data_IF_008342446533
#
_entry.id   IF_008342446533
#
_cell.length_a   1.000
_cell.length_b   1.000
_cell.length_c   1.000
_cell.angle_alpha   90.00
_cell.angle_beta   90.00
_cell.angle_gamma   90.00
#
_symmetry.space_group_name_H-M   'P 1'
#
loop_
_entity.id
_entity.type
_entity.pdbx_description
1 polymer ?
#
# COMPACT_ATOMS: atom_id res chain seq x y z
N UNK A 1 25.92 -47.96 -35.32
CA UNK A 1 26.61 -46.96 -34.03
C UNK A 1 25.41 -46.22 -34.55
N UNK A 2 24.63 -46.19 -33.58
CA UNK A 2 23.02 -45.38 -33.92
C UNK A 2 23.17 -44.27 -32.67
N UNK A 3 23.15 -42.84 -32.98
CA UNK A 3 23.31 -42.05 -32.15
C UNK A 3 21.90 -41.75 -31.51
N UNK A 4 21.93 -41.68 -30.59
CA UNK A 4 19.89 -41.75 -30.02
C UNK A 4 20.47 -40.16 -29.42
N UNK A 5 19.97 -38.80 -30.77
CA UNK A 5 19.23 -37.95 -29.82
C UNK A 5 18.17 -38.05 -28.60
N UNK A 6 19.17 -37.71 -27.58
CA UNK A 6 18.32 -37.58 -26.76
C UNK A 6 17.73 -35.84 -26.23
N UNK A 7 16.40 -35.37 -27.55
CA UNK A 7 15.67 -34.33 -27.06
C UNK A 7 15.61 -34.22 -25.53
N UNK A 8 16.35 -33.58 -24.87
CA UNK A 8 15.50 -33.37 -23.58
C UNK A 8 14.19 -32.49 -23.78
N UNK A 9 13.48 -32.88 -23.24
CA UNK A 9 11.87 -32.26 -23.26
C UNK A 9 12.35 -31.17 -21.80
N UNK A 10 12.07 -30.43 -22.00
CA UNK A 10 12.02 -29.10 -21.02
C UNK A 10 10.51 -29.18 -20.70
N UNK A 11 10.26 -29.74 -19.58
CA UNK A 11 9.02 -29.88 -18.86
C UNK A 11 8.89 -28.24 -18.82
N UNK A 12 7.54 -27.66 -19.34
CA UNK A 12 6.66 -26.53 -19.49
C UNK A 12 6.37 -26.54 -17.82
N UNK A 13 7.11 -25.86 -17.02
CA UNK A 13 6.56 -25.73 -15.49
C UNK A 13 5.32 -24.45 -15.73
N UNK A 14 4.59 -25.01 -15.61
CA UNK A 14 2.60 -24.11 -15.03
C UNK A 14 2.85 -22.99 -14.82
N UNK A 15 2.71 -22.04 -15.21
CA UNK A 15 2.69 -20.66 -14.93
C UNK A 15 2.28 -20.32 -13.83
N UNK A 16 1.56 -19.62 -12.76
CA UNK A 16 1.19 -19.03 -11.94
C UNK A 16 0.21 -17.49 -12.26
N UNK A 17 -0.98 -17.06 -12.07
CA UNK A 17 -2.10 -16.55 -12.76
C UNK A 17 -0.82 -15.33 -12.69
N UNK A 18 0.06 -14.27 -11.88
CA UNK A 18 0.93 -13.24 -12.14
C UNK A 18 1.52 -13.66 -12.87
N UNK A 19 2.36 -14.76 -13.54
CA UNK A 19 3.14 -14.72 -14.10
C UNK A 19 2.52 -14.93 -15.75
N UNK A 20 1.55 -14.99 -15.96
CA UNK A 20 0.38 -15.54 -16.46
C UNK A 20 0.42 -14.05 -17.33
N UNK A 21 -0.36 -13.26 -16.40
CA UNK A 21 -0.18 -11.61 -16.23
C UNK A 21 0.65 -11.14 -17.39
N UNK A 22 1.97 -11.28 -16.24
CA UNK A 22 3.37 -10.75 -16.70
C UNK A 22 3.67 -11.11 -18.32
N UNK A 23 3.15 -12.32 -18.11
CA UNK A 23 3.74 -12.92 -19.92
C UNK A 23 2.86 -12.12 -20.80
N UNK A 24 1.69 -12.44 -20.50
CA UNK A 24 0.24 -11.60 -21.63
C UNK A 24 0.65 -9.72 -21.81
N UNK A 25 1.52 -9.07 -20.67
CA UNK A 25 1.28 -7.51 -21.07
C UNK A 25 3.09 -7.40 -21.90
N UNK A 26 3.78 -8.67 -21.44
CA UNK A 26 4.70 -8.46 -22.27
C UNK A 26 4.78 -8.92 -23.91
N UNK A 27 4.14 -9.64 -23.82
CA UNK A 27 3.54 -9.93 -25.75
C UNK A 27 3.22 -8.80 -26.07
N UNK A 28 1.74 -8.14 -25.43
CA UNK A 28 1.25 -7.31 -25.70
C UNK A 28 2.10 -5.73 -26.11
N UNK A 29 3.65 -5.72 -25.22
CA UNK A 29 4.23 -4.64 -25.76
C UNK A 29 3.80 -3.77 -24.57
N UNK A 30 3.01 -3.95 -23.43
CA UNK A 30 2.96 -3.43 -22.42
C UNK A 30 3.93 -2.38 -21.47
N UNK A 31 3.56 -1.21 -20.76
CA UNK A 31 4.62 -0.62 -20.06
C UNK A 31 6.16 -0.94 -21.01
N UNK A 32 6.18 -0.69 -22.29
CA UNK A 32 7.45 -0.97 -22.88
C UNK A 32 8.39 -1.94 -22.43
N UNK A 33 7.72 -3.14 -22.64
CA UNK A 33 8.68 -4.55 -22.17
C UNK A 33 9.08 -4.17 -21.28
N UNK A 34 9.05 -3.29 -20.14
CA UNK A 34 9.64 -3.54 -18.27
C UNK A 34 7.91 -3.93 -17.86
N UNK A 35 9.63 -5.21 -16.90
CA UNK A 35 8.49 -5.34 -15.47
C UNK A 35 9.35 -4.64 -14.28
N UNK A 36 8.39 -3.81 -13.88
CA UNK A 36 8.62 -3.29 -12.20
C UNK A 36 7.80 -3.39 -11.45
N UNK A 37 8.34 -4.12 -10.43
CA UNK A 37 7.33 -4.64 -9.04
C UNK A 37 7.70 -3.68 -7.95
N UNK A 38 7.31 -3.87 -7.25
CA UNK A 38 7.87 -3.03 -5.60
C UNK A 38 7.54 -4.05 -4.26
N UNK A 39 8.72 -3.82 -3.30
CA UNK A 39 8.18 -4.46 -1.92
C UNK A 39 7.76 -2.97 -1.20
N UNK A 40 6.55 -2.77 -0.25
CA UNK A 40 6.19 -1.14 0.06
C UNK A 40 5.80 -1.98 1.88
N UNK A 41 6.31 -2.31 2.81
CA UNK A 41 6.54 -2.68 4.03
C UNK A 41 6.48 -1.07 4.71
N UNK A 42 5.29 -1.10 5.71
CA UNK A 42 5.87 0.23 6.49
C UNK A 42 6.28 -0.15 7.72
N UNK A 43 7.66 1.17 8.08
CA UNK A 43 8.54 0.75 8.62
C UNK A 43 7.55 0.82 10.73
N UNK A 44 6.93 0.01 10.95
CA UNK A 44 6.22 -0.31 12.41
C UNK A 44 6.94 -1.29 12.97
N UNK A 45 7.62 -2.27 12.26
CA UNK A 45 7.58 -3.24 13.18
C UNK A 45 8.42 -4.35 12.63
N UNK A 46 9.06 -5.23 13.19
CA UNK A 46 10.37 -6.70 12.57
C UNK A 46 9.16 -7.18 11.44
N UNK A 47 9.43 -7.71 10.35
CA UNK A 47 9.19 -8.96 9.43
C UNK A 47 8.95 -10.15 9.86
N UNK A 48 7.93 -10.74 9.69
CA UNK A 48 7.73 -12.10 9.83
C UNK A 48 7.60 -12.93 8.28
N UNK A 49 7.13 -14.27 8.08
CA UNK A 49 7.20 -15.35 7.01
C UNK A 49 5.97 -15.10 6.40
N UNK A 50 4.95 -13.78 6.60
CA UNK A 50 3.94 -13.97 5.94
C UNK A 50 4.98 -12.90 4.85
N UNK A 51 5.67 -11.66 4.81
CA UNK A 51 6.53 -10.95 4.54
C UNK A 51 7.15 -11.73 3.57
N UNK A 52 8.22 -12.53 3.83
CA UNK A 52 8.95 -12.96 3.55
C UNK A 52 8.40 -14.02 2.33
N UNK A 53 7.01 -14.11 2.27
CA UNK A 53 6.42 -14.30 0.87
C UNK A 53 6.31 -13.49 0.02
N UNK A 54 5.68 -12.51 0.16
CA UNK A 54 5.84 -10.97 -0.38
C UNK A 54 6.70 -10.08 -1.30
N UNK A 55 7.79 -10.64 -0.25
CA UNK A 55 9.29 -9.96 -0.52
C UNK A 55 9.83 -11.69 -2.13
N UNK A 56 9.69 -12.67 -1.89
CA UNK A 56 10.15 -13.45 -2.39
C UNK A 56 8.94 -13.22 -3.93
N UNK A 57 7.74 -13.22 -3.56
CA UNK A 57 6.80 -13.08 -4.67
C UNK A 57 7.70 -12.14 -6.05
N UNK A 58 7.90 -10.43 -5.06
CA UNK A 58 8.08 -9.30 -5.74
C UNK A 58 8.96 -9.08 -6.22
N UNK A 59 10.32 -9.51 -5.40
CA UNK A 59 11.65 -9.82 -5.87
C UNK A 59 11.86 -10.76 -7.04
N UNK A 60 10.69 -12.33 -6.59
CA UNK A 60 11.07 -13.31 -7.90
C UNK A 60 10.64 -13.17 -9.04
N UNK A 61 9.28 -12.37 -9.05
CA UNK A 61 8.80 -11.99 -10.47
C UNK A 61 9.62 -10.79 -11.19
N UNK A 62 10.05 -10.05 -10.68
CA UNK A 62 11.02 -9.03 -11.14
C UNK A 62 12.52 -9.61 -11.91
N UNK A 63 12.95 -10.71 -11.08
CA UNK A 63 14.02 -11.03 -11.42
C UNK A 63 13.96 -12.55 -12.85
N UNK A 64 12.91 -13.10 -12.48
CA UNK A 64 12.35 -14.18 -13.30
C UNK A 64 11.84 -13.70 -14.66
N UNK A 65 11.97 -12.22 -14.85
CA UNK A 65 11.05 -11.58 -16.47
C UNK A 65 12.38 -10.30 -16.36
N UNK A 66 13.39 -10.46 -16.09
CA UNK A 66 14.55 -9.43 -16.12
C UNK A 66 14.52 -7.85 -15.58
N UNK A 67 13.57 -8.14 -14.58
CA UNK A 67 12.93 -6.39 -14.02
C UNK A 67 13.39 -6.18 -13.15
N UNK A 68 13.40 -5.48 -12.79
CA UNK A 68 13.42 -4.43 -11.08
C UNK A 68 12.50 -4.54 -9.92
N UNK A 69 12.67 -4.96 -8.95
CA UNK A 69 11.83 -4.77 -7.72
C UNK A 69 13.27 -3.59 -6.92
N UNK A 70 12.04 -2.51 -6.60
CA UNK A 70 12.23 -1.48 -5.89
C UNK A 70 11.69 -1.47 -4.08
N UNK A 71 12.04 -1.33 -3.51
CA UNK A 71 11.68 -1.02 -1.96
C UNK A 71 11.58 -0.20 -1.17
N UNK A 72 10.03 0.24 -1.43
CA UNK A 72 9.38 1.69 -0.73
C UNK A 72 9.27 1.71 0.61
N UNK A 73 9.57 2.33 1.38
CA UNK A 73 9.03 2.38 2.90
C UNK A 73 7.58 3.18 2.89
N UNK A 74 6.70 2.57 3.01
CA UNK A 74 5.09 3.35 3.56
C UNK A 74 5.36 4.24 5.27
N UNK A 75 5.82 5.32 4.83
CA UNK A 75 6.01 6.22 6.10
C UNK A 75 4.96 7.19 5.96
N UNK A 76 3.33 6.63 5.79
CA UNK A 76 3.05 7.64 5.61
C UNK A 76 1.93 7.73 7.40
N UNK A 77 2.37 7.33 8.02
CA UNK A 77 1.73 7.29 9.53
C UNK A 77 3.16 7.60 10.71
N UNK A 78 3.87 9.06 10.85
CA UNK A 78 4.47 9.15 11.78
C UNK A 78 4.57 8.64 13.20
N UNK A 79 3.23 7.92 13.65
CA UNK A 79 3.34 7.60 15.17
C UNK A 79 4.00 6.36 15.42
N UNK A 80 4.09 5.46 14.45
CA UNK A 80 4.44 4.24 14.48
C UNK A 80 5.82 3.72 14.06
N UNK A 81 6.48 4.73 13.15
CA UNK A 81 7.46 4.29 12.53
C UNK A 81 8.57 5.03 12.85
N UNK A 82 9.97 3.62 12.52
CA UNK A 82 11.19 3.81 13.70
C UNK A 82 12.11 3.63 12.52
N UNK A 83 13.29 4.12 12.93
CA UNK A 83 14.56 3.85 11.63
C UNK A 83 15.22 2.48 12.07
N UNK A 84 14.80 1.87 13.39
CA UNK A 84 15.50 0.88 14.01
C UNK A 84 14.59 -0.54 12.54
N UNK A 85 13.71 -0.15 12.62
CA UNK A 85 12.54 -0.91 11.07
C UNK A 85 13.25 -1.04 10.11
N UNK A 86 13.56 0.01 9.70
CA UNK A 86 13.71 0.63 8.44
C UNK A 86 15.06 -0.40 7.99
N UNK A 87 15.84 -1.00 9.04
CA UNK A 87 16.90 -1.02 8.60
C UNK A 87 17.43 -2.76 9.09
N UNK A 88 16.54 -3.29 10.04
CA UNK A 88 16.15 -4.58 10.16
C UNK A 88 15.55 -5.15 8.75
N UNK A 89 14.42 -4.58 8.11
CA UNK A 89 13.45 -4.79 7.12
C UNK A 89 14.76 -5.10 6.15
N UNK A 90 15.57 -4.07 5.76
CA UNK A 90 16.58 -4.17 4.59
C UNK A 90 17.62 -5.38 5.05
N UNK A 91 18.40 -5.70 6.25
CA UNK A 91 18.90 -6.51 6.85
C UNK A 91 18.33 -8.14 6.20
N UNK A 92 16.95 -7.98 6.25
CA UNK A 92 15.84 -9.10 6.75
C UNK A 92 16.04 -9.57 4.61
N UNK A 93 15.52 -8.90 4.15
CA UNK A 93 15.75 -8.64 2.39
C UNK A 93 17.00 -9.27 1.81
N UNK A 94 18.15 -8.52 2.48
CA UNK A 94 19.59 -8.98 2.01
C UNK A 94 19.40 -10.44 2.36
N UNK A 95 19.85 -11.08 3.46
CA UNK A 95 19.50 -12.40 3.85
C UNK A 95 18.72 -13.50 2.85
N UNK A 96 17.27 -12.72 2.77
CA UNK A 96 16.64 -13.29 1.95
C UNK A 96 17.27 -14.14 0.33
N UNK A 97 18.83 -13.42 0.44
CA UNK A 97 19.00 -13.63 -0.81
C UNK A 97 18.81 -12.11 -2.07
N UNK A 98 18.02 -10.90 -2.23
CA UNK A 98 17.42 -10.40 -2.57
C UNK A 98 18.44 -9.16 -2.44
N UNK A 99 17.87 -8.21 -3.71
CA UNK A 99 18.71 -6.42 -3.79
C UNK A 99 18.13 -6.19 -4.49
N UNK A 100 17.40 -4.78 -4.23
CA UNK A 100 16.14 -3.71 -4.57
C UNK A 100 16.94 -3.15 -5.57
N UNK A 101 16.44 -2.63 -6.46
CA UNK A 101 16.68 -1.72 -7.28
C UNK A 101 16.93 0.05 -6.74
N UNK A 102 15.31 0.44 -6.64
CA UNK A 102 15.81 1.93 -5.62
C UNK A 102 15.20 1.57 -4.83
N UNK A 103 15.77 2.43 -3.77
CA UNK A 103 15.11 2.50 -2.04
C UNK A 103 14.25 4.09 -2.07
N UNK A 104 12.98 4.18 -1.73
CA UNK A 104 11.90 5.10 -2.10
C UNK A 104 11.38 5.28 -0.72
N UNK A 105 10.29 6.36 -0.42
CA UNK A 105 9.75 6.34 0.78
C UNK A 105 8.38 7.27 0.37
N UNK A 106 7.12 6.85 1.24
CA UNK A 106 6.07 7.69 0.63
C UNK A 106 6.10 8.93 0.87
N UNK A 107 7.11 9.76 1.70
CA UNK A 107 7.55 10.19 2.26
C UNK A 107 8.17 11.84 1.09
N UNK A 108 8.97 11.05 0.43
CA UNK A 108 9.39 11.88 -0.62
C UNK A 108 8.54 12.44 -2.14
N UNK A 109 7.07 11.93 -1.77
CA UNK A 109 5.54 12.33 -2.44
C UNK A 109 5.06 13.00 -1.90
N UNK A 110 5.02 13.64 -0.34
CA UNK A 110 3.98 14.05 0.27
C UNK A 110 3.96 15.54 -0.26
N UNK A 111 4.70 16.21 -1.00
CA UNK A 111 4.24 17.18 -1.79
C UNK A 111 3.35 17.37 -2.84
N UNK A 112 3.72 16.03 -3.81
CA UNK A 112 2.81 16.40 -5.15
C UNK A 112 1.29 15.20 -4.71
N UNK A 113 1.48 14.47 -3.46
CA UNK A 113 0.56 13.83 -2.70
C UNK A 113 -0.49 15.38 -1.92
N UNK A 114 0.02 15.82 -1.92
CA UNK A 114 -0.88 17.40 -1.42
C UNK A 114 -1.08 18.10 -2.73
N UNK A 115 -0.62 18.22 -3.86
CA UNK A 115 -0.81 19.22 -4.84
C UNK A 115 -1.76 18.41 -5.03
N UNK A 116 -1.99 17.21 -5.29
CA UNK A 116 -3.01 16.46 -5.91
C UNK A 116 -4.07 16.70 -5.50
N UNK A 117 -4.05 16.31 -3.80
CA UNK A 117 -5.61 16.41 -2.88
C UNK A 117 -5.96 18.01 -3.03
N UNK A 118 -4.99 18.54 -3.43
CA UNK A 118 -5.71 19.87 -3.96
C UNK A 118 -6.31 20.55 -4.74
N UNK A 119 -5.97 19.96 -6.07
CA UNK A 119 -6.69 19.69 -7.45
C UNK A 119 -7.60 18.91 -7.48
N UNK A 120 -8.06 17.98 -6.45
CA UNK A 120 -8.92 17.44 -5.79
C UNK A 120 -10.25 18.42 -5.46
N UNK A 121 -9.71 18.75 -4.48
CA UNK A 121 -10.84 20.13 -3.90
C UNK A 121 -11.07 20.90 -4.69
N UNK A 122 -10.37 21.31 -5.89
CA UNK A 122 -10.58 22.51 -7.10
C UNK A 122 -11.67 21.98 -7.53
N UNK A 123 -11.79 20.77 -8.04
CA UNK A 123 -12.38 20.32 -9.32
C UNK A 123 -13.94 19.52 -8.25
N UNK A 124 -14.33 19.96 -6.85
CA UNK A 124 -14.87 19.27 -6.36
C UNK A 124 -15.34 18.02 -6.15
N UNK A 125 -14.00 17.27 -6.18
CA UNK A 125 -14.05 15.97 -5.96
C UNK A 125 -13.20 15.29 -4.33
N UNK A 126 -13.33 16.45 -3.83
CA UNK A 126 -12.54 16.25 -2.79
C UNK A 126 -13.35 17.46 -1.08
N UNK A 127 -13.60 17.42 0.19
CA UNK A 127 -14.08 18.24 1.14
C UNK A 127 -13.55 17.92 2.14
N UNK A 128 -13.27 18.97 3.06
CA UNK A 128 -13.39 19.03 4.40
C UNK A 128 -14.43 18.79 5.41
N UNK A 129 -14.28 17.67 5.79
CA UNK A 129 -15.17 17.13 6.82
C UNK A 129 -14.95 17.34 8.42
N UNK A 130 -16.00 17.86 9.21
CA UNK A 130 -15.60 18.41 10.66
C UNK A 130 -16.01 17.48 11.95
N UNK A 131 -17.19 15.79 11.07
CA UNK A 131 -17.07 14.90 11.95
C UNK A 131 -16.09 14.48 12.51
N UNK A 132 -16.24 13.66 13.72
CA UNK A 132 -15.18 12.64 14.24
C UNK A 132 -15.22 10.81 13.73
N UNK A 133 -14.33 10.30 14.23
CA UNK A 133 -14.48 9.13 13.74
C UNK A 133 -15.53 8.01 13.79
N UNK A 134 -16.45 8.12 14.87
CA UNK A 134 -17.21 7.72 14.79
C UNK A 134 -18.47 7.87 14.31
N UNK A 135 -18.72 9.26 14.03
CA UNK A 135 -20.02 9.60 13.52
C UNK A 135 -19.66 9.39 11.50
N UNK A 136 -18.30 9.27 11.28
CA UNK A 136 -18.07 9.29 9.44
C UNK A 136 -18.48 7.88 9.99
N UNK A 137 -17.79 6.55 10.59
CA UNK A 137 -18.55 5.60 11.02
C UNK A 137 -19.83 5.08 11.11
N UNK A 138 -20.65 6.03 11.86
CA UNK A 138 -21.84 5.42 11.23
C UNK A 138 -22.72 6.18 10.53
N UNK A 139 -21.78 6.86 8.97
CA UNK A 139 -22.66 7.46 8.47
C UNK A 139 -22.30 6.33 7.05
N UNK A 140 -21.21 5.87 6.98
CA UNK A 140 -21.12 4.69 6.08
C UNK A 140 -22.13 3.67 6.12
N UNK A 141 -22.65 3.12 7.02
CA UNK A 141 -23.60 2.27 6.90
C UNK A 141 -23.43 0.69 6.89
N UNK A 142 -24.02 0.44 6.22
CA UNK A 142 -23.14 -1.11 6.11
C UNK A 142 -23.20 -2.03 5.04
N UNK A 143 -22.85 -2.71 4.90
CA UNK A 143 -22.48 -3.30 3.51
C UNK A 143 -23.70 -3.70 2.77
N UNK A 144 -25.32 -3.76 3.36
CA UNK A 144 -26.07 -4.16 2.89
C UNK A 144 -27.29 -3.02 3.24
N UNK A 145 -26.89 -1.69 3.11
CA UNK A 145 -27.58 -0.14 3.78
C UNK A 145 -26.54 0.29 3.17
N UNK A 146 -27.03 1.42 2.08
CA UNK A 146 -26.10 2.49 1.79
C UNK A 146 -25.90 3.57 3.03
N UNK A 147 -24.75 4.32 2.81
CA UNK A 147 -24.56 5.78 3.68
C UNK A 147 -25.39 6.92 3.38
N UNK A 148 -25.00 7.41 4.42
CA UNK A 148 -25.54 9.20 4.05
C UNK A 148 -24.68 9.97 3.97
N UNK A 149 -25.02 10.89 3.56
CA UNK A 149 -24.14 12.13 2.72
C UNK A 149 -23.94 13.15 4.30
N UNK A 150 -22.45 13.01 4.24
CA UNK A 150 -21.58 14.30 5.36
C UNK A 150 -22.54 15.50 5.29
N UNK A 151 -23.26 16.41 5.89
CA UNK A 151 -23.35 17.86 6.27
C UNK A 151 -22.32 18.58 5.47
N UNK A 152 -21.35 18.26 5.89
CA UNK A 152 -19.88 18.97 4.73
C UNK A 152 -19.70 18.86 3.67
N UNK A 153 -20.13 17.70 2.57
CA UNK A 153 -20.22 17.31 1.73
C UNK A 153 -20.08 18.32 0.42
N UNK A 154 -21.12 18.99 0.61
CA UNK A 154 -21.08 20.02 -0.38
C UNK A 154 -20.63 21.58 0.33
N UNK A 155 -19.68 21.37 0.94
CA UNK A 155 -18.95 22.70 1.51
C UNK A 155 -18.24 23.21 0.33
N UNK A 156 -18.61 24.67 0.71
CA UNK A 156 -18.06 25.72 -0.91
C UNK A 156 -16.08 25.19 -1.13
N UNK A 157 -15.66 25.39 -2.38
CA UNK A 157 -14.82 24.50 -2.56
C UNK A 157 -13.32 25.65 -2.12
N UNK A 158 -13.90 26.89 -1.57
CA UNK A 158 -12.39 28.11 -1.61
C UNK A 158 -12.22 27.51 0.12
N UNK A 159 -13.81 27.34 0.76
CA UNK A 159 -13.65 26.99 2.55
C UNK A 159 -13.08 25.71 2.87
N UNK A 160 -13.29 24.96 1.75
CA UNK A 160 -12.48 23.65 1.69
C UNK A 160 -10.95 23.79 1.72
N UNK A 161 -10.34 24.23 0.65
CA UNK A 161 -9.13 24.79 0.22
C UNK A 161 -8.15 25.53 1.62
N UNK A 162 -9.10 26.59 2.42
CA UNK A 162 -8.70 27.41 3.87
C UNK A 162 -8.65 26.47 4.47
N UNK A 163 -9.44 25.03 4.59
CA UNK A 163 -9.76 24.55 6.09
C UNK A 163 -8.21 23.16 5.77
N UNK A 164 -8.09 22.83 4.38
CA UNK A 164 -7.50 22.11 4.26
C UNK A 164 -5.59 22.71 4.62
N UNK A 165 -5.39 23.89 4.03
CA UNK A 165 -3.76 24.47 4.75
C UNK A 165 -3.97 24.81 6.33
N UNK A 166 -4.91 25.09 6.32
CA UNK A 166 -4.89 24.89 8.42
C UNK A 166 -4.97 23.49 9.04
N UNK A 167 -5.48 22.87 8.19
CA UNK A 167 -5.04 21.42 8.87
C UNK A 167 -3.40 21.03 8.48
N UNK A 168 -2.69 21.68 7.74
CA UNK A 168 -0.75 21.55 7.46
C UNK A 168 -0.07 22.62 8.31
N UNK A 169 -0.93 23.65 8.27
CA UNK A 169 -0.19 24.68 9.50
C UNK A 169 -0.26 24.41 11.02
N UNK A 170 -0.92 23.30 11.40
CA UNK A 170 -1.15 22.85 12.81
C UNK A 170 -2.31 23.56 13.78
N UNK A 171 -2.73 24.57 12.83
CA UNK A 171 -3.61 25.35 13.44
C UNK A 171 -4.89 24.14 13.90
N UNK A 172 -4.85 23.17 13.13
CA UNK A 172 -6.26 21.98 13.65
C UNK A 172 -5.82 21.27 14.46
N UNK A 173 -6.50 20.69 15.56
CA UNK A 173 -6.17 19.52 16.12
C UNK A 173 -6.71 18.37 15.89
N UNK A 174 -5.83 17.10 15.94
CA UNK A 174 -6.23 15.96 15.73
C UNK A 174 -7.84 15.40 15.86
N UNK A 175 -8.01 14.55 14.90
CA UNK A 175 -9.20 13.84 14.63
C UNK A 175 -10.48 15.20 15.29
N UNK A 176 -10.13 16.55 14.66
CA UNK A 176 -11.18 17.38 14.18
C UNK A 176 -11.86 17.82 13.30
N UNK A 177 -10.40 17.52 11.43
CA UNK A 177 -11.05 17.22 10.51
C UNK A 177 -10.31 16.54 9.93
N UNK A 178 -11.22 15.86 8.80
CA UNK A 178 -10.30 14.90 7.42
C UNK A 178 -10.26 15.65 6.43
N UNK A 179 -9.54 15.25 5.19
CA UNK A 179 -10.19 15.40 4.15
C UNK A 179 -10.67 14.21 3.81
N UNK A 180 -12.16 14.26 3.24
CA UNK A 180 -12.84 12.99 2.33
C UNK A 180 -12.86 13.18 0.62
N UNK A 181 -12.69 11.92 0.11
CA UNK A 181 -12.94 12.04 -1.30
C UNK A 181 -14.25 12.05 -1.35
N UNK A 182 -15.03 12.52 -2.60
CA UNK A 182 -16.11 12.74 -2.84
C UNK A 182 -16.85 11.29 -3.92
N UNK A 183 -17.30 10.56 -3.65
CA UNK A 183 -17.33 9.41 -4.46
C UNK A 183 -18.66 9.02 -4.34
N UNK A 184 -18.77 7.61 -3.41
CA UNK A 184 -20.57 7.42 -3.69
C UNK A 184 -20.78 6.40 -2.20
N UNK A 185 -21.63 7.46 -1.72
CA UNK A 185 -22.00 7.28 -0.19
C UNK A 185 -22.95 5.34 -0.50
N UNK A 186 -23.43 5.40 -1.60
CA UNK A 186 -25.09 4.60 -1.89
C UNK A 186 -23.69 3.10 -1.54
N UNK A 187 -22.66 3.09 -2.44
CA UNK A 187 -21.50 2.05 -2.97
C UNK A 187 -21.68 0.70 -2.22
N UNK A 188 -21.91 -0.15 -2.82
CA UNK A 188 -22.06 -1.59 -2.06
C UNK A 188 -20.22 -2.22 -1.53
N UNK A 189 -19.05 -1.29 -1.87
CA UNK A 189 -17.52 -1.15 -1.35
C UNK A 189 -17.97 -0.26 -0.40
N UNK A 190 -17.84 -0.43 0.79
CA UNK A 190 -17.76 -0.04 1.60
C UNK A 190 -16.37 1.04 1.44
N UNK A 191 -15.53 1.38 1.10
CA UNK A 191 -14.28 1.99 0.74
C UNK A 191 -14.29 3.19 -0.44
N UNK A 192 -15.45 2.81 -0.78
CA UNK A 192 -16.11 4.09 -1.90
C UNK A 192 -16.71 5.19 -1.31
N UNK A 193 -17.44 4.88 0.20
CA UNK A 193 -18.17 5.74 0.52
C UNK A 193 -17.82 6.78 1.22
N UNK A 194 -17.18 7.68 0.36
CA UNK A 194 -16.08 8.90 0.37
C UNK A 194 -15.60 9.01 1.60
N UNK A 195 -14.37 7.95 1.36
CA UNK A 195 -13.02 7.76 1.89
C UNK A 195 -12.38 8.80 2.30
N UNK A 196 -11.29 9.01 3.94
CA UNK A 196 -10.75 9.67 4.58
C UNK A 196 -9.54 9.78 3.46
N UNK A 197 -9.00 10.82 2.93
CA UNK A 197 -7.26 11.06 2.19
C UNK A 197 -6.59 11.68 3.14
N UNK A 198 -7.07 12.32 4.00
CA UNK A 198 -5.51 13.45 5.01
C UNK A 198 -6.09 13.29 6.18
N UNK A 199 -5.35 13.59 7.28
CA UNK A 199 -5.25 13.49 8.69
C UNK A 199 -4.32 14.23 8.89
N UNK A 200 -4.97 14.61 9.93
CA UNK A 200 -4.20 15.67 11.04
C UNK A 200 -3.32 14.80 11.64
N UNK A 201 -2.01 14.79 12.07
CA UNK A 201 -1.03 13.98 13.26
C UNK A 201 -0.21 15.10 13.79
N UNK A 202 -0.08 15.05 14.76
CA UNK A 202 1.28 16.37 15.45
C UNK A 202 2.36 15.51 15.72
N UNK A 203 2.76 14.45 15.67
CA UNK A 203 3.96 13.35 16.13
C UNK A 203 4.72 14.03 14.63
N UNK A 204 6.00 14.44 15.18
CA UNK A 204 6.88 15.22 13.97
C UNK A 204 7.56 13.65 13.07
N UNK A 205 7.44 13.51 11.61
CA UNK A 205 7.75 12.69 11.19
C UNK A 205 9.10 12.53 11.17
N UNK A 206 9.50 10.90 11.05
CA UNK A 206 11.17 10.81 11.20
C UNK A 206 12.25 10.84 10.22
N UNK A 207 11.35 11.54 8.77
CA UNK A 207 11.99 12.13 7.63
C UNK A 207 11.84 13.54 7.86
N UNK A 208 10.96 13.85 7.76
CA UNK A 208 10.15 15.17 7.19
C UNK A 208 10.34 16.40 8.36
N UNK A 209 10.56 15.40 9.55
CA UNK A 209 9.99 16.50 11.20
C UNK A 209 8.88 17.02 10.95
N UNK A 210 8.76 18.75 11.36
CA UNK A 210 7.77 19.53 11.23
C UNK A 210 7.17 19.63 10.31
N UNK A 211 7.32 19.45 9.29
CA UNK A 211 6.73 19.81 7.65
C UNK A 211 5.84 19.96 7.11
N UNK A 212 5.49 18.72 7.88
CA UNK A 212 4.30 18.25 7.48
C UNK A 212 2.80 17.88 8.89
N UNK A 213 1.88 18.51 9.34
CA UNK A 213 0.85 17.86 9.87
C UNK A 213 -0.12 17.12 9.68
N UNK A 214 -0.40 17.45 8.33
CA UNK A 214 -1.74 16.63 7.41
C UNK A 214 -1.05 15.87 6.59
N UNK A 215 -1.25 14.46 6.76
CA UNK A 215 -0.99 12.97 6.40
C UNK A 215 -1.70 12.51 5.71
N UNK A 216 -1.52 12.32 4.16
CA UNK A 216 -2.20 10.69 3.29
C UNK A 216 -2.62 9.79 4.05
N UNK A 217 -3.47 9.38 3.68
CA UNK A 217 -4.44 7.81 4.07
C UNK A 217 -2.92 6.98 2.84
N UNK A 218 -2.95 5.32 3.48
CA UNK A 218 -2.61 4.67 2.70
C UNK A 218 -3.29 4.27 0.92
N UNK A 219 -4.81 4.40 1.51
CA UNK A 219 -5.23 3.93 0.14
C UNK A 219 -5.29 5.50 -1.33
N UNK A 220 -5.20 6.33 -0.33
CA UNK A 220 -4.74 7.38 -1.32
C UNK A 220 -3.45 7.92 -2.03
N UNK A 221 -2.56 7.31 -1.12
CA UNK A 221 -0.74 7.56 -1.60
C UNK A 221 -0.21 6.11 -2.24
N UNK A 222 -0.42 5.33 -1.97
CA UNK A 222 -0.20 4.23 -2.30
C UNK A 222 -0.63 3.78 -3.85
N UNK A 223 -1.41 3.96 -4.71
CA UNK A 223 -0.96 3.43 -6.21
C UNK A 223 -0.94 5.11 -6.74
N UNK A 224 -0.88 6.16 -6.35
CA UNK A 224 -0.04 7.50 -6.85
C UNK A 224 1.47 7.25 -6.56
N UNK A 225 1.99 6.27 -5.92
CA UNK A 225 3.56 6.47 -5.16
C UNK A 225 3.93 4.83 -6.58
N UNK A 226 3.32 3.87 -6.67
CA UNK A 226 3.17 3.33 -7.60
C UNK A 226 3.72 3.71 -9.19
N UNK A 227 2.55 4.70 -9.50
CA UNK A 227 2.64 5.75 -10.79
C UNK A 227 3.95 6.41 -10.65
N UNK A 228 4.39 6.90 -9.75
CA UNK A 228 5.62 7.97 -9.46
C UNK A 228 6.66 7.53 -9.81
N UNK A 229 6.87 5.85 -9.31
CA UNK A 229 7.63 5.24 -9.58
C UNK A 229 7.81 4.49 -10.76
N UNK A 230 6.94 4.34 -11.75
CA UNK A 230 6.87 3.45 -12.81
C UNK A 230 6.49 2.04 -12.69
N UNK A 231 5.53 1.91 -11.48
CA UNK A 231 5.77 -0.14 -11.20
C UNK A 231 4.98 -0.32 -12.08
N UNK A 232 4.96 -1.36 -12.81
CA UNK A 232 4.07 -2.31 -13.93
C UNK A 232 2.84 -2.93 -12.90
N UNK A 233 3.69 -4.06 -12.26
CA UNK A 233 2.83 -4.78 -11.68
C UNK A 233 2.90 -4.75 -10.43
N UNK A 234 1.60 -4.03 -9.82
CA UNK A 234 1.39 -3.93 -8.20
C UNK A 234 0.87 -5.28 -7.52
N UNK A 235 1.98 -6.04 -6.81
CA UNK A 235 1.20 -7.00 -5.80
C UNK A 235 1.22 -6.93 -4.43
N UNK A 236 0.24 -7.73 -3.97
CA UNK A 236 -0.45 -7.10 -2.98
C UNK A 236 -0.84 -8.35 -2.41
N UNK A 237 -1.36 -8.86 -1.08
CA UNK A 237 -2.51 -9.82 -0.72
C UNK A 237 -3.67 -9.63 -0.60
N UNK A 238 -4.76 -11.03 -0.83
CA UNK A 238 -6.31 -10.74 -1.18
C UNK A 238 -6.81 -10.06 -0.14
N UNK A 239 -6.79 -9.08 1.13
CA UNK A 239 -7.21 -8.20 1.53
C UNK A 239 -7.37 -7.18 0.99
N UNK A 240 -6.65 -6.87 0.34
CA UNK A 240 -6.66 -5.92 -0.49
C UNK A 240 -7.78 -5.33 -1.67
N UNK A 241 -8.12 -6.65 -2.26
CA UNK A 241 -9.51 -6.84 -3.11
C UNK A 241 -10.47 -5.98 -3.20
N UNK A 242 -10.98 -5.60 -2.06
CA UNK A 242 -11.64 -4.41 -1.83
C UNK A 242 -10.96 -2.82 -1.67
N UNK A 243 -9.76 -2.43 -1.92
CA UNK A 243 -9.58 -1.38 -2.41
C UNK A 243 -8.71 -1.72 -3.50
N UNK A 244 -8.52 -2.39 -4.49
CA UNK A 244 -8.43 -1.97 -5.26
C UNK A 244 -9.05 -1.24 -6.65
N UNK A 245 -10.60 -1.21 -6.32
CA UNK A 245 -11.32 -0.27 -7.27
C UNK A 245 -10.97 1.24 -6.96
N UNK A 246 -10.30 1.51 -5.33
CA UNK A 246 -10.20 3.26 -5.04
C UNK A 246 -8.83 3.28 -5.46
N UNK A 247 -7.94 2.17 -5.53
CA UNK A 247 -6.50 2.31 -6.10
C UNK A 247 -6.97 2.93 -7.51
N UNK A 248 -7.21 1.93 -8.69
CA UNK A 248 -7.87 1.86 -9.53
C UNK A 248 -8.54 3.89 -10.09
N UNK A 249 -9.41 4.01 -9.15
CA UNK A 249 -10.00 5.53 -9.15
C UNK A 249 -8.53 6.78 -8.71
N UNK A 250 -7.88 6.64 -8.14
CA UNK A 250 -7.03 7.75 -7.67
C UNK A 250 -5.94 7.76 -8.79
N UNK A 251 -5.75 6.75 -9.03
CA UNK A 251 -4.77 6.66 -10.34
C UNK A 251 -5.31 7.33 -11.49
N UNK A 252 -6.58 6.83 -11.63
CA UNK A 252 -7.21 7.62 -13.10
C UNK A 252 -7.15 9.10 -13.36
N UNK A 253 -8.02 9.75 -11.68
CA UNK A 253 -7.87 10.71 -11.10
C UNK A 253 -6.59 11.44 -11.81
N UNK A 254 -5.09 11.11 -11.27
CA UNK A 254 -3.74 11.64 -11.41
C UNK A 254 -4.07 11.88 -12.79
N UNK A 255 -3.86 10.65 -13.47
CA UNK A 255 -3.94 10.60 -15.17
C UNK A 255 -4.81 11.70 -16.16
N UNK A 256 -5.91 12.30 -15.12
CA UNK A 256 -6.84 12.99 -15.90
C UNK A 256 -6.45 14.53 -16.28
N UNK A 257 -6.56 14.77 -17.70
CA UNK A 257 -6.45 15.65 -18.15
C UNK A 257 -4.88 15.27 -18.73
N UNK A 258 -3.75 14.52 -18.46
CA UNK A 258 -2.16 14.06 -18.63
C UNK A 258 -2.50 12.84 -19.89
N UNK A 259 -1.49 13.21 -21.09
CA UNK A 259 -1.57 12.70 -22.03
C UNK A 259 -0.13 11.36 -21.52
N UNK A 260 -0.83 10.59 -21.01
CA UNK A 260 -0.56 9.53 -20.07
C UNK A 260 -1.16 8.02 -20.80
N UNK A 261 0.31 7.59 -21.14
CA UNK A 261 0.33 6.03 -21.88
C UNK A 261 -0.78 5.06 -21.46
N UNK A 262 -1.33 4.28 -22.44
CA UNK A 262 -1.82 3.40 -21.87
C UNK A 262 -1.81 2.32 -21.15
N UNK A 263 0.00 2.37 -20.64
CA UNK A 263 0.31 1.39 -19.60
C UNK A 263 0.00 2.04 -18.74
N UNK A 264 -0.65 1.56 -18.48
CA UNK A 264 -1.80 1.77 -16.52
C UNK A 264 -1.29 0.54 -16.11
N UNK A 265 -0.21 0.48 -15.13
CA UNK A 265 -0.14 -0.42 -14.08
C UNK A 265 -1.67 -0.71 -13.37
N UNK A 266 -1.14 -2.06 -12.76
CA UNK A 266 -2.47 -2.90 -11.99
C UNK A 266 -1.78 -3.85 -10.92
N UNK A 267 -2.97 -3.76 -9.89
CA UNK A 267 -2.51 -4.64 -8.48
C UNK A 267 -3.22 -5.88 -9.18
N UNK A 268 -2.74 -6.66 -8.24
CA UNK A 268 -2.78 -8.04 -8.53
C UNK A 268 -2.45 -8.42 -7.08
N UNK A 269 -3.68 -9.01 -6.40
CA UNK A 269 -3.83 -10.07 -4.89
C UNK A 269 -3.47 -11.59 -5.49
N UNK A 270 -2.75 -11.79 -4.30
CA UNK A 270 -2.16 -13.16 -3.83
C UNK A 270 -2.53 -13.69 -2.45
N UNK A 271 -3.14 -14.63 -2.70
CA UNK A 271 -3.25 -15.69 -1.59
C UNK A 271 -2.24 -15.51 -0.07
N UNK A 272 -2.49 -15.35 1.27
CA UNK A 272 -1.64 -15.81 2.50
C UNK A 272 -1.26 -16.74 2.50
N UNK A 273 -0.44 -16.53 2.94
CA UNK A 273 0.73 -17.93 3.54
C UNK A 273 -0.03 -18.78 4.50
N UNK A 274 -0.65 -19.53 4.69
CA UNK A 274 -1.33 -20.38 5.33
C UNK A 274 -0.27 -22.11 5.46
N UNK A 275 -0.06 -22.07 6.91
CA UNK A 275 0.65 -22.93 6.96
C UNK A 275 -0.05 -24.01 7.82
N UNK A 276 -0.05 -25.39 8.04
CA UNK A 276 -0.76 -26.41 8.55
C UNK A 276 0.12 -26.64 10.02
N UNK A 277 -0.65 -26.67 10.74
CA UNK A 277 -0.11 -27.29 12.33
C UNK A 277 0.92 -26.41 12.86
N UNK A 278 0.70 -24.71 12.30
CA UNK A 278 1.33 -23.49 12.94
C UNK A 278 0.61 -22.89 13.40
N UNK A 279 0.71 -22.33 14.28
CA UNK A 279 0.42 -20.66 15.28
C UNK A 279 1.23 -19.91 14.99
N UNK A 280 0.37 -18.70 13.70
CA UNK A 280 0.88 -17.69 12.72
C UNK A 280 -0.07 -16.16 13.46
N UNK A 281 -0.72 -16.46 14.42
CA UNK A 281 -1.42 -15.40 15.39
C UNK A 281 -0.37 -14.06 16.02
N UNK A 282 -0.45 -13.29 15.80
CA UNK A 282 0.15 -12.36 16.56
C UNK A 282 -0.29 -12.14 17.96
N UNK A 283 -2.11 -12.05 17.78
CA UNK A 283 -2.56 -12.05 18.88
C UNK A 283 -2.22 -13.51 19.83
N UNK A 284 -2.41 -14.26 19.49
CA UNK A 284 -2.65 -15.59 20.06
C UNK A 284 -0.83 -16.16 20.61
N UNK A 285 0.27 -15.73 19.79
CA UNK A 285 1.51 -15.96 20.24
C UNK A 285 1.88 -14.60 21.28
N UNK A 286 1.30 -13.48 21.31
CA UNK A 286 1.60 -12.79 22.58
C UNK A 286 0.79 -12.92 23.79
N UNK A 287 -0.25 -14.09 23.75
CA UNK A 287 -0.60 -14.64 25.36
C UNK A 287 0.22 -15.44 25.74
N UNK A 288 1.23 -16.36 24.57
CA UNK A 288 2.50 -17.19 25.39
C UNK A 288 3.12 -16.72 25.83
N UNK A 289 3.56 -15.40 25.30
CA UNK A 289 4.63 -14.53 26.05
C UNK A 289 3.98 -13.60 27.42
N UNK A 290 2.92 -13.28 27.53
CA UNK A 290 2.13 -12.44 28.69
C UNK A 290 1.94 -13.50 29.67
N UNK A 291 1.64 -14.80 29.60
CA UNK A 291 1.60 -15.67 30.37
C UNK A 291 2.63 -16.15 31.07
N UNK A 292 4.02 -16.24 30.82
CA UNK A 292 5.22 -17.07 30.40
C UNK A 292 5.47 -18.11 30.27
N UNK A 293 4.57 -18.39 29.22
CA UNK A 293 4.49 -19.94 28.93
C UNK A 293 5.91 -19.93 28.05
N UNK A 294 6.42 -18.51 27.57
CA UNK A 294 7.95 -18.64 26.81
C UNK A 294 8.74 -17.17 27.58
N UNK A 295 10.04 -17.01 27.11
CA UNK A 295 10.88 -15.89 27.99
C UNK A 295 10.58 -14.58 27.53
N UNK A 296 9.89 -14.36 25.90
CA UNK A 296 9.90 -13.31 24.85
C UNK A 296 9.60 -13.73 23.49
N UNK A 297 9.84 -12.68 22.85
CA UNK A 297 9.34 -13.14 21.22
C UNK A 297 10.57 -13.44 20.82
N UNK A 298 11.80 -13.45 21.38
CA UNK A 298 13.18 -13.98 20.94
C UNK A 298 13.18 -15.74 20.51
N UNK A 299 12.35 -15.91 21.66
CA UNK A 299 11.94 -17.46 21.68
C UNK A 299 10.79 -17.94 20.31
N UNK A 300 9.82 -17.24 20.00
CA UNK A 300 8.96 -17.73 19.25
C UNK A 300 9.16 -16.63 18.42
N UNK A 301 9.22 -15.39 18.05
CA UNK A 301 8.63 -15.09 16.59
C UNK A 301 10.37 -14.33 15.85
N UNK A 302 11.15 -14.07 16.37
CA UNK A 302 12.77 -14.22 15.39
C UNK A 302 13.01 -15.78 14.63
N UNK A 303 12.22 -16.73 15.89
CA UNK A 303 12.81 -17.88 14.79
C UNK A 303 12.09 -18.61 13.70
N UNK A 304 11.12 -17.88 13.60
CA UNK A 304 10.32 -18.36 12.54
C UNK A 304 10.58 -17.37 10.87
N UNK A 305 11.54 -16.95 10.95
CA UNK A 305 11.82 -16.07 9.83
C UNK A 305 13.71 -16.24 9.48
N UNK A 306 14.21 -15.65 10.50
CA UNK A 306 15.77 -16.14 10.44
C UNK A 306 16.67 -17.05 10.44
N UNK A 307 15.82 -18.10 11.67
CA UNK A 307 16.80 -18.95 12.11
C UNK A 307 15.82 -20.46 11.65
N UNK A 308 14.70 -20.57 11.02
CA UNK A 308 14.39 -21.52 10.52
C UNK A 308 13.64 -21.69 8.77
N UNK A 309 13.86 -20.49 8.44
CA UNK A 309 13.78 -20.47 6.58
C UNK A 309 15.24 -20.85 6.23
#
# INVERSE_FOLDING_TARGET
MTEMNATEATEKKSLNFIEQAVENDLKEGKNGGKVQTRFPPEPNGYLHIGHAKAICLDFGIAARYGGVCNLRFDDTNPTKEDMEYVEAIKEDIQWLGFQWGNEYYASDYFQQLWDFAVNLIKEGKAYIDEQNSEQIAAQKGTPTQPGTESPYRNRPIEESLELFNKMNSGEIEEGKMVLRAKIDMASPNMHFRDPIIYRVVKTPHHRTGETWKAYPMYDFAHGQSDYFEGVTHSLCTLEFVPHRPLYDLFVDWVKEGKDLDDNRHHQYEFNKLNLNYTLMSKRNLLILVKEHLVNGWDEIGRASCRERV
#
